data_IF_725464392427
#
_entry.id   IF_725464392427
#
_cell.length_a   1.000
_cell.length_b   1.000
_cell.length_c   1.000
_cell.angle_alpha   90.00
_cell.angle_beta   90.00
_cell.angle_gamma   90.00
#
_symmetry.space_group_name_H-M   'P 1'
#
loop_
_entity.id
_entity.type
_entity.pdbx_description
1 polymer ?
#
# COMPACT_ATOMS: atom_id res chain seq x y z
N UNK A 1 17.21 -3.08 -12.01
CA UNK A 1 16.42 -2.98 -10.28
C UNK A 1 16.94 -3.06 -9.34
N UNK A 2 16.66 -2.13 -8.45
CA UNK A 2 17.28 -1.01 -7.73
C UNK A 2 17.44 -2.05 -6.76
N UNK A 3 18.61 -2.67 -6.06
CA UNK A 3 18.37 -3.49 -5.49
C UNK A 3 18.80 -3.07 -4.14
N UNK A 4 17.91 -2.78 -3.08
CA UNK A 4 17.92 -1.80 -1.84
C UNK A 4 18.56 -2.78 -0.80
N UNK A 5 19.28 -2.80 -0.04
CA UNK A 5 19.82 -3.52 1.01
C UNK A 5 18.88 -3.56 2.29
N UNK A 6 19.13 -5.04 2.39
CA UNK A 6 17.08 -5.62 3.24
C UNK A 6 17.99 -5.09 4.58
N UNK A 7 16.83 -4.14 5.24
CA UNK A 7 16.85 -3.82 6.38
C UNK A 7 16.88 -4.87 7.51
N UNK A 8 17.53 -4.72 8.57
CA UNK A 8 17.36 -5.47 9.77
C UNK A 8 15.74 -5.64 10.49
N UNK A 9 15.56 -6.42 11.23
CA UNK A 9 14.32 -6.61 11.74
C UNK A 9 13.84 -5.67 12.74
N UNK A 10 14.76 -5.39 13.74
CA UNK A 10 14.68 -4.21 14.59
C UNK A 10 14.41 -3.10 13.84
N UNK A 11 14.80 -1.89 12.78
CA UNK A 11 14.61 -1.21 12.09
C UNK A 11 13.30 -1.29 11.43
N UNK A 12 12.92 -2.69 11.27
CA UNK A 12 11.63 -2.89 10.51
C UNK A 12 10.64 -2.30 11.75
N UNK A 13 10.63 -2.91 12.95
CA UNK A 13 10.00 -2.70 13.93
C UNK A 13 9.41 -1.59 14.43
N UNK A 14 10.75 -0.86 14.79
CA UNK A 14 10.71 0.49 15.20
C UNK A 14 10.69 1.45 13.90
N UNK A 15 10.49 1.34 12.65
CA UNK A 15 10.08 2.42 11.80
C UNK A 15 8.65 2.46 12.10
N UNK A 16 8.47 4.12 12.54
CA UNK A 16 7.17 4.73 12.29
C UNK A 16 6.93 5.28 10.95
N UNK A 17 7.81 6.20 10.23
CA UNK A 17 7.57 6.23 8.75
C UNK A 17 7.42 5.27 7.69
N UNK A 18 6.30 6.30 7.24
CA UNK A 18 5.29 5.30 6.63
C UNK A 18 4.54 3.82 7.28
N UNK A 19 4.60 3.58 7.84
CA UNK A 19 3.61 2.57 9.06
C UNK A 19 2.58 2.85 9.04
N UNK A 20 1.51 1.56 8.97
CA UNK A 20 0.05 1.79 9.59
C UNK A 20 -0.14 2.38 10.85
N UNK A 21 0.89 2.42 11.72
CA UNK A 21 0.54 2.02 13.44
C UNK A 21 -0.19 3.43 13.74
N UNK A 22 0.57 4.48 13.53
CA UNK A 22 0.11 6.15 13.29
C UNK A 22 -1.35 6.14 13.43
N UNK A 23 -1.80 5.70 12.24
CA UNK A 23 -3.15 5.47 11.41
C UNK A 23 -4.46 5.16 12.69
N UNK A 24 -3.65 3.51 13.43
CA UNK A 24 -4.54 2.84 14.05
C UNK A 24 -4.16 2.66 15.76
N UNK A 25 -3.12 3.57 16.23
CA UNK A 25 -2.42 3.58 17.20
C UNK A 25 -3.60 4.37 18.43
N UNK A 26 -4.56 5.00 18.22
CA UNK A 26 -5.22 5.77 19.12
C UNK A 26 -6.87 4.25 19.28
N UNK A 27 -7.05 3.69 18.18
CA UNK A 27 -8.02 2.88 18.23
C UNK A 27 -7.36 1.75 18.39
N UNK A 28 -6.32 1.31 18.66
CA UNK A 28 -5.73 0.23 19.43
C UNK A 28 -5.75 0.33 20.97
N UNK A 29 -5.49 1.83 21.01
CA UNK A 29 -5.07 2.09 22.63
C UNK A 29 -6.11 1.93 23.03
N UNK A 30 -7.73 2.69 22.24
CA UNK A 30 -8.74 2.85 23.28
C UNK A 30 -9.40 0.96 23.38
N UNK A 31 -9.48 0.43 22.27
CA UNK A 31 -10.23 -0.65 22.32
C UNK A 31 -9.31 -1.39 23.76
N UNK A 32 -7.79 -1.03 23.69
CA UNK A 32 -7.22 -2.27 24.98
C UNK A 32 -7.19 -1.77 26.43
N UNK A 33 -7.85 -0.12 26.58
CA UNK A 33 -8.30 0.72 27.88
C UNK A 33 -9.41 -0.37 28.00
N UNK A 34 -10.39 -0.18 26.83
CA UNK A 34 -12.26 -0.72 27.36
C UNK A 34 -11.83 -1.93 27.60
N UNK A 35 -11.11 -2.83 27.15
CA UNK A 35 -11.21 -4.69 27.70
C UNK A 35 -10.58 -4.63 28.73
N UNK A 36 -9.54 -3.50 29.09
CA UNK A 36 -8.75 -3.70 30.70
C UNK A 36 -9.67 -3.41 31.66
N UNK A 37 -10.50 -1.82 31.26
CA UNK A 37 -11.46 -1.34 32.51
C UNK A 37 -12.88 -2.46 32.73
N UNK A 38 -12.95 -3.49 31.19
CA UNK A 38 -14.37 -4.15 31.35
C UNK A 38 -13.87 -5.90 32.06
N UNK A 39 -12.92 -6.44 32.29
CA UNK A 39 -11.67 -6.89 32.88
C UNK A 39 -12.08 -6.20 34.82
N UNK A 40 -11.83 -5.14 34.80
CA UNK A 40 -10.90 -4.64 35.64
C UNK A 40 -12.65 -4.81 36.89
N UNK A 41 -13.72 -3.99 36.48
CA UNK A 41 -15.31 -3.80 36.70
C UNK A 41 -16.05 -5.14 36.79
N UNK A 42 -15.64 -6.62 36.28
CA UNK A 42 -15.87 -7.88 36.71
C UNK A 42 -14.95 -8.68 37.44
N UNK A 43 -13.88 -8.24 37.93
CA UNK A 43 -13.20 -8.78 39.12
C UNK A 43 -13.30 -8.26 40.71
N UNK A 44 -13.75 -6.90 40.24
CA UNK A 44 -14.57 -6.34 41.52
C UNK A 44 -16.00 -6.82 41.75
N UNK A 45 -16.53 -6.85 41.13
CA UNK A 45 -18.14 -7.06 41.07
C UNK A 45 -18.98 -8.28 40.64
N UNK A 46 -18.16 -9.65 40.54
CA UNK A 46 -18.45 -10.54 39.74
C UNK A 46 -19.96 -11.17 40.05
N UNK A 47 -20.71 -10.64 40.77
CA UNK A 47 -21.77 -11.43 41.01
C UNK A 47 -22.79 -10.53 40.11
N UNK A 48 -22.65 -8.95 39.76
CA UNK A 48 -23.44 -8.55 38.77
C UNK A 48 -22.80 -8.74 37.46
N UNK A 49 -22.27 -9.43 37.05
CA UNK A 49 -21.70 -9.54 35.76
C UNK A 49 -21.38 -10.54 35.21
N UNK A 50 -21.87 -12.02 35.48
CA UNK A 50 -22.07 -13.33 35.03
C UNK A 50 -21.23 -13.27 33.43
N UNK A 51 -20.42 -13.79 33.03
CA UNK A 51 -19.71 -13.84 31.63
C UNK A 51 -20.05 -14.80 31.61
N UNK A 52 -21.31 -15.06 30.97
CA UNK A 52 -22.26 -16.51 30.50
C UNK A 52 -21.33 -16.23 28.68
N UNK A 53 -21.27 -15.18 28.28
CA UNK A 53 -21.02 -15.24 26.76
C UNK A 53 -19.63 -16.44 26.48
N UNK A 54 -19.91 -17.38 25.40
CA UNK A 54 -19.22 -17.97 25.16
C UNK A 54 -18.50 -17.80 24.21
N UNK A 55 -17.34 -18.09 23.90
CA UNK A 55 -16.43 -17.67 22.74
C UNK A 55 -16.88 -18.13 21.18
N UNK A 56 -18.26 -18.74 21.14
CA UNK A 56 -18.60 -19.12 20.01
C UNK A 56 -18.77 -17.96 18.85
N UNK A 57 -19.43 -17.07 19.35
CA UNK A 57 -20.13 -15.95 18.06
C UNK A 57 -18.67 -15.31 17.84
N UNK A 58 -17.64 -14.71 18.30
CA UNK A 58 -16.47 -13.92 18.42
C UNK A 58 -15.56 -15.01 17.40
N UNK A 59 -15.80 -16.35 17.88
CA UNK A 59 -14.74 -17.19 16.81
C UNK A 59 -15.19 -17.21 15.40
N UNK A 60 -16.29 -17.21 15.04
CA UNK A 60 -17.52 -17.75 13.75
C UNK A 60 -17.23 -15.98 13.32
N UNK A 61 -17.23 -15.17 13.72
CA UNK A 61 -16.72 -13.38 13.18
C UNK A 61 -15.52 -13.25 12.98
N UNK A 62 -14.95 -13.44 13.72
CA UNK A 62 -13.29 -13.95 13.71
C UNK A 62 -12.79 -14.81 11.94
N UNK A 63 -13.21 -15.49 12.13
CA UNK A 63 -13.27 -16.58 11.21
C UNK A 63 -13.71 -15.89 9.59
N UNK A 64 -15.04 -15.59 9.60
CA UNK A 64 -15.26 -14.67 8.44
C UNK A 64 -14.76 -13.46 8.19
N UNK A 65 -14.31 -12.27 9.24
CA UNK A 65 -13.56 -11.25 9.06
C UNK A 65 -11.67 -11.99 8.32
N UNK A 66 -11.37 -12.76 8.88
CA UNK A 66 -10.35 -13.12 8.25
C UNK A 66 -10.01 -13.43 6.97
N UNK A 67 -11.55 -14.31 6.76
CA UNK A 67 -11.64 -14.67 5.47
C UNK A 67 -11.63 -13.56 4.18
N UNK A 68 -13.25 -12.35 4.38
CA UNK A 68 -13.36 -11.35 3.63
C UNK A 68 -12.27 -10.11 4.04
N UNK A 69 -10.82 -10.47 4.68
CA UNK A 69 -9.91 -9.78 4.74
C UNK A 69 -8.94 -10.26 3.68
N UNK A 70 -8.72 -11.27 3.64
CA UNK A 70 -8.05 -12.00 2.93
C UNK A 70 -8.01 -11.64 1.48
N UNK A 71 -9.33 -11.81 1.00
CA UNK A 71 -9.85 -11.77 -0.16
C UNK A 71 -9.64 -9.93 -0.70
N UNK A 72 -10.17 -9.48 0.50
CA UNK A 72 -10.14 -7.82 -0.20
C UNK A 72 -8.37 -7.59 0.10
N UNK A 73 -7.55 -7.83 0.59
CA UNK A 73 -6.38 -7.77 0.63
C UNK A 73 -5.29 -8.54 -0.31
N UNK A 74 -6.19 -9.35 -1.21
CA UNK A 74 -5.62 -9.88 -2.53
C UNK A 74 -6.28 -8.78 -3.74
N UNK A 75 -7.52 -8.14 -3.81
CA UNK A 75 -7.66 -6.99 -4.92
C UNK A 75 -7.00 -6.07 -4.97
N UNK A 76 -6.44 -5.47 -3.70
CA UNK A 76 -5.98 -4.41 -3.55
C UNK A 76 -4.62 -4.75 -4.01
N UNK A 77 -4.19 -5.43 -3.33
CA UNK A 77 -2.65 -6.03 -3.78
C UNK A 77 -2.84 -6.07 -5.21
N UNK A 78 -3.48 -6.84 -6.18
CA UNK A 78 -3.34 -6.66 -7.66
C UNK A 78 -3.61 -5.30 -8.38
N UNK A 79 -4.91 -4.72 -7.70
CA UNK A 79 -5.01 -2.98 -8.43
C UNK A 79 -3.84 -2.76 -8.39
N UNK A 80 -3.05 -3.15 -6.78
CA UNK A 80 -1.64 -1.66 -7.03
C UNK A 80 -0.70 -2.14 -7.81
N UNK A 81 -0.38 -3.88 -7.71
CA UNK A 81 0.71 -4.02 -9.09
C UNK A 81 -0.17 -4.09 -10.35
N UNK A 82 -1.01 -3.43 -10.23
CA UNK A 82 -1.59 -3.54 -12.16
C UNK A 82 -1.05 -2.13 -12.10
N UNK A 83 -1.04 -1.13 -11.49
CA UNK A 83 -1.04 0.44 -11.32
C UNK A 83 0.71 0.24 -11.16
N UNK A 84 1.19 -0.56 -10.51
CA UNK A 84 2.83 -0.50 -10.89
C UNK A 84 3.43 -1.10 -12.61
N UNK A 85 2.92 -2.06 -12.72
CA UNK A 85 3.00 -2.55 -13.94
C UNK A 85 2.70 -1.70 -15.19
N UNK A 86 1.56 -1.04 -15.46
CA UNK A 86 1.17 0.14 -16.38
C UNK A 86 1.97 1.06 -16.27
N UNK A 87 2.97 1.72 -15.10
CA UNK A 87 3.78 2.51 -14.97
C UNK A 87 5.06 2.07 -15.43
N UNK A 88 5.53 0.54 -15.41
CA UNK A 88 6.70 0.11 -15.91
C UNK A 88 6.90 0.02 -17.27
N UNK A 89 5.42 -0.34 -18.11
CA UNK A 89 5.05 -0.71 -19.42
C UNK A 89 5.43 0.54 -20.52
N UNK A 90 4.82 2.00 -19.35
CA UNK A 90 5.35 3.52 -20.23
C UNK A 90 6.66 3.72 -19.96
N UNK A 91 7.37 3.74 -19.16
CA UNK A 91 9.10 3.69 -19.33
C UNK A 91 9.27 2.63 -20.49
N UNK A 92 9.15 1.76 -20.46
CA UNK A 92 9.69 0.93 -21.51
C UNK A 92 9.33 1.18 -23.13
N UNK A 93 7.92 1.78 -23.19
CA UNK A 93 7.45 2.14 -24.22
C UNK A 93 7.96 3.63 -24.59
N UNK A 94 8.38 4.17 -23.45
CA UNK A 94 9.37 5.67 -23.85
C UNK A 94 10.13 5.33 -24.52
N UNK A 95 11.22 4.65 -23.71
CA UNK A 95 12.45 4.35 -24.09
C UNK A 95 12.83 3.44 -25.42
N UNK A 96 11.54 2.99 -25.74
CA UNK A 96 11.48 2.16 -27.16
C UNK A 96 11.62 3.27 -28.32
N UNK A 97 10.19 4.45 -27.73
CA UNK A 97 10.24 5.23 -29.04
C UNK A 97 11.52 6.51 -29.15
N UNK A 98 12.32 6.83 -27.50
CA UNK A 98 13.51 7.65 -28.07
C UNK A 98 14.23 6.74 -28.90
N UNK A 99 14.63 5.60 -28.70
CA UNK A 99 15.48 4.56 -30.16
C UNK A 99 15.08 4.78 -31.16
N UNK A 100 13.76 4.51 -31.72
CA UNK A 100 13.11 4.36 -33.01
C UNK A 100 12.87 5.84 -33.43
N UNK A 101 12.79 7.02 -32.85
CA UNK A 101 12.98 8.16 -33.15
C UNK A 101 14.59 8.46 -33.82
N UNK A 102 15.82 8.22 -33.40
CA UNK A 102 16.68 8.49 -33.60
C UNK A 102 17.23 7.59 -35.03
N UNK A 103 16.21 6.12 -34.88
CA UNK A 103 16.66 5.61 -36.26
C UNK A 103 15.79 6.58 -37.54
N UNK A 104 14.44 6.89 -37.44
CA UNK A 104 13.51 7.69 -38.37
C UNK A 104 13.61 8.54 -38.22
N UNK A 105 14.21 9.30 -37.68
CA UNK A 105 15.19 10.79 -37.43
C UNK A 105 16.26 11.24 -37.65
N UNK A 106 17.01 10.65 -38.80
CA UNK A 106 18.25 10.82 -38.71
C UNK A 106 18.81 12.15 -38.79
N UNK A 107 20.27 12.72 -38.71
CA UNK A 107 20.81 13.72 -38.71
C UNK A 107 20.44 15.25 -37.77
N UNK A 108 21.14 15.90 -38.11
CA UNK A 108 21.24 16.98 -36.80
C UNK A 108 19.97 18.10 -37.49
N UNK A 109 19.56 18.14 -38.65
CA UNK A 109 18.80 19.17 -38.76
C UNK A 109 17.28 19.08 -38.20
N UNK A 110 17.03 17.06 -37.94
CA UNK A 110 15.69 16.88 -37.32
C UNK A 110 15.87 16.66 -35.96
N UNK A 111 17.29 16.99 -35.35
CA UNK A 111 17.52 17.11 -33.72
C UNK A 111 16.21 17.61 -32.54
N UNK A 112 15.65 19.20 -33.28
CA UNK A 112 15.07 19.80 -32.98
C UNK A 112 13.64 18.88 -33.01
N UNK A 113 13.04 18.20 -33.65
CA UNK A 113 11.38 17.32 -33.72
C UNK A 113 11.85 16.05 -32.95
N UNK A 114 12.79 15.27 -32.57
CA UNK A 114 13.38 14.57 -31.61
C UNK A 114 12.80 14.78 -30.54
N UNK A 115 13.45 16.05 -30.22
CA UNK A 115 13.68 16.41 -28.65
C UNK A 115 12.33 17.25 -28.30
N UNK A 116 11.61 17.96 -29.22
CA UNK A 116 9.83 18.35 -28.77
C UNK A 116 9.37 17.56 -28.40
N UNK A 117 8.97 16.15 -29.63
CA UNK A 117 8.59 14.90 -29.45
C UNK A 117 9.04 14.16 -27.99
N UNK A 118 10.07 13.85 -27.51
CA UNK A 118 10.32 13.62 -26.10
C UNK A 118 10.08 14.30 -25.34
N UNK A 119 9.78 15.83 -25.10
CA UNK A 119 9.29 16.37 -23.91
C UNK A 119 7.99 16.39 -24.04
N UNK A 120 7.18 16.00 -25.03
CA UNK A 120 5.61 16.08 -25.19
C UNK A 120 5.50 14.38 -24.37
N UNK A 121 5.88 13.29 -24.76
CA UNK A 121 6.03 12.20 -23.69
C UNK A 121 6.27 12.53 -22.17
N UNK A 122 7.45 13.53 -21.77
CA UNK A 122 8.07 13.57 -20.55
C UNK A 122 7.17 14.45 -19.59
N UNK A 123 6.17 15.56 -20.77
CA UNK A 123 5.19 16.25 -20.01
C UNK A 123 3.81 15.33 -20.16
N UNK A 124 3.30 14.18 -20.93
CA UNK A 124 2.24 13.41 -20.09
C UNK A 124 2.70 12.50 -18.74
N UNK A 125 3.59 11.96 -19.17
CA UNK A 125 4.50 11.22 -17.74
C UNK A 125 4.33 12.51 -16.65
N UNK A 126 4.70 13.21 -16.60
CA UNK A 126 4.41 14.24 -15.64
C UNK A 126 2.72 14.73 -15.38
N UNK A 127 2.14 14.73 -16.21
CA UNK A 127 0.40 15.13 -16.20
C UNK A 127 -0.18 13.98 -15.38
N UNK A 128 0.18 12.80 -15.82
CA UNK A 128 -0.25 11.75 -15.26
C UNK A 128 0.17 11.22 -13.86
N UNK A 129 1.30 11.75 -13.34
CA UNK A 129 1.07 12.03 -11.94
C UNK A 129 0.63 13.06 -11.10
N UNK A 130 0.17 14.27 -11.54
CA UNK A 130 -0.20 15.05 -11.47
C UNK A 130 -1.65 15.03 -10.97
N UNK A 131 -1.83 14.18 -9.24
CA UNK A 131 -3.01 14.06 -8.53
C UNK A 131 -2.94 14.35 -7.39
#
# INVERSE_FOLDING_TARGET
MIVRPRPNLFAILFTLRGSILPRVALKVLGLTAFAALVVAVEQRVPDKFPVTAGIGPFTLIGLALSIFLSFRNNACYERWWEARKAWGALIVEVRGLSRTLVALLPGDARAGLRRSSLRRVVGFGHGLHAR
#
